data_IF_091706205394
#
_entry.id   IF_091706205394
#
_cell.length_a   1.000
_cell.length_b   1.000
_cell.length_c   1.000
_cell.angle_alpha   90.00
_cell.angle_beta   90.00
_cell.angle_gamma   90.00
#
_symmetry.space_group_name_H-M   'P 1'
#
loop_
_entity.id
_entity.type
_entity.pdbx_description
1 polymer ?
#
# COMPACT_ATOMS: atom_id res chain seq x y z
N UNK A 1 1.37 -4.72 9.09
CA UNK A 1 0.20 -4.90 9.14
C UNK A 1 -0.49 -4.07 9.37
N UNK A 2 -0.18 -3.30 10.63
CA UNK A 2 -0.67 -1.86 11.21
C UNK A 2 -0.21 -0.70 10.33
N UNK A 3 1.43 -1.17 10.09
CA UNK A 3 2.15 -0.54 9.11
C UNK A 3 0.77 0.08 7.92
N UNK A 4 0.57 -0.90 7.17
CA UNK A 4 0.27 -1.40 5.52
C UNK A 4 -1.06 -1.07 5.87
N UNK A 5 -2.10 -1.03 7.19
CA UNK A 5 -3.39 -0.16 7.79
C UNK A 5 -3.39 1.35 7.33
N UNK A 6 -2.38 1.90 8.30
CA UNK A 6 -1.85 3.30 8.21
C UNK A 6 -2.01 3.62 6.47
N UNK A 7 -0.85 3.25 5.87
CA UNK A 7 -0.95 3.56 4.43
C UNK A 7 -2.37 3.41 3.60
N UNK A 8 -2.65 2.36 3.94
CA UNK A 8 -4.01 2.59 3.18
C UNK A 8 -5.41 3.27 3.56
N UNK A 9 -5.52 3.60 4.72
CA UNK A 9 -6.09 4.54 5.85
C UNK A 9 -5.32 5.99 5.49
N UNK A 10 -4.72 6.00 5.25
CA UNK A 10 -3.75 7.37 4.52
C UNK A 10 -4.20 7.85 3.27
N UNK A 11 -4.27 6.63 2.36
CA UNK A 11 -4.70 6.65 0.65
C UNK A 11 -6.20 7.02 0.95
N UNK A 12 -6.95 6.29 1.80
CA UNK A 12 -8.00 6.40 1.69
C UNK A 12 -8.61 8.11 2.04
N UNK A 13 -8.23 8.78 3.41
CA UNK A 13 -8.32 9.99 3.42
C UNK A 13 -8.06 11.13 2.52
N UNK A 14 -6.69 10.93 1.83
CA UNK A 14 -5.99 11.63 0.69
C UNK A 14 -7.06 11.21 -0.62
N UNK A 15 -7.68 10.76 -0.98
CA UNK A 15 -8.38 10.46 -1.67
C UNK A 15 -9.96 10.93 -1.65
N UNK A 16 -10.47 10.75 -0.34
CA UNK A 16 -11.37 11.59 0.05
C UNK A 16 -11.25 12.86 0.32
N UNK A 17 -10.48 13.59 0.22
CA UNK A 17 -10.13 15.17 0.57
C UNK A 17 -9.85 15.85 -1.01
N UNK A 18 -9.56 14.69 -1.79
CA UNK A 18 -9.21 15.19 -3.54
C UNK A 18 -10.91 15.39 -3.80
N UNK A 19 -10.99 14.32 -3.77
CA UNK A 19 -12.73 13.86 -4.24
C UNK A 19 -13.70 14.97 -3.15
N UNK A 20 -13.58 15.39 -2.08
CA UNK A 20 -13.98 16.58 -1.57
C UNK A 20 -14.01 18.17 -2.47
N UNK A 21 -11.96 18.18 -2.72
CA UNK A 21 -12.25 19.68 -3.60
C UNK A 21 -12.73 19.89 -5.27
N UNK A 22 -12.88 18.40 -5.75
CA UNK A 22 -12.96 17.93 -6.89
C UNK A 22 -14.94 18.59 -6.75
N UNK A 23 -15.07 18.02 -5.80
CA UNK A 23 -17.30 18.06 -5.92
C UNK A 23 -17.17 19.93 -5.77
N UNK A 24 -16.36 20.97 -4.68
CA UNK A 24 -16.62 22.10 -4.30
C UNK A 24 -15.67 23.11 -4.86
N UNK A 25 -14.89 22.96 -6.08
CA UNK A 25 -14.12 23.55 -6.52
C UNK A 25 -14.44 23.82 -8.21
N UNK A 26 -14.49 24.31 -8.83
CA UNK A 26 -14.35 24.48 -10.41
C UNK A 26 -13.32 23.87 -10.93
N UNK A 27 -13.37 23.45 -12.29
CA UNK A 27 -12.61 23.15 -12.96
C UNK A 27 -11.03 23.79 -13.13
N UNK A 28 -11.97 24.65 -13.60
CA UNK A 28 -10.70 25.96 -14.05
C UNK A 28 -9.98 26.64 -12.73
N UNK A 29 -10.75 26.81 -11.57
CA UNK A 29 -9.94 26.81 -10.20
C UNK A 29 -8.98 25.33 -9.84
N UNK A 30 -9.29 24.44 -10.14
CA UNK A 30 -8.50 23.06 -10.16
C UNK A 30 -7.15 23.23 -10.91
N UNK A 31 -7.43 23.68 -11.80
CA UNK A 31 -6.09 23.60 -12.81
C UNK A 31 -5.28 24.55 -12.41
N UNK A 32 -5.83 25.92 -12.01
CA UNK A 32 -4.91 27.32 -11.38
C UNK A 32 -4.16 26.92 -10.47
N UNK A 33 -4.93 26.79 -9.32
CA UNK A 33 -4.14 27.20 -7.88
C UNK A 33 -4.59 25.48 -7.30
N UNK A 34 -6.18 25.03 -7.10
CA UNK A 34 -6.64 24.12 -5.95
C UNK A 34 -5.59 22.85 -5.97
N UNK A 35 -5.08 22.89 -7.03
CA UNK A 35 -4.25 21.28 -7.04
C UNK A 35 -3.19 21.07 -5.83
N UNK A 36 -2.97 22.47 -5.34
CA UNK A 36 -1.46 22.53 -4.70
C UNK A 36 -2.19 22.57 -3.22
N UNK A 37 -3.58 22.55 -2.91
CA UNK A 37 -4.16 22.44 -1.33
C UNK A 37 -3.50 21.01 -0.88
N UNK A 38 -4.08 19.82 -1.16
CA UNK A 38 -3.77 18.53 -0.87
C UNK A 38 -1.77 18.85 -0.42
N UNK A 39 -1.25 19.13 -1.15
CA UNK A 39 0.33 19.15 -0.67
C UNK A 39 0.38 19.75 0.45
N UNK A 40 0.13 21.62 0.17
CA UNK A 40 -0.06 22.45 1.41
C UNK A 40 0.01 21.36 2.99
N UNK A 41 -1.60 21.27 2.80
CA UNK A 41 -1.90 20.79 3.88
C UNK A 41 -1.38 19.57 4.73
N UNK A 42 -0.51 18.55 3.61
CA UNK A 42 0.24 17.51 3.89
C UNK A 42 1.78 17.81 4.59
N UNK A 43 2.04 18.85 4.11
CA UNK A 43 3.97 19.47 4.84
C UNK A 43 3.28 19.84 6.09
N UNK A 44 2.54 20.35 6.81
CA UNK A 44 2.34 20.31 8.30
C UNK A 44 2.22 18.69 8.96
N UNK A 45 1.66 17.99 8.49
CA UNK A 45 1.28 16.30 9.37
C UNK A 45 2.93 16.16 8.84
N UNK A 46 3.55 16.01 7.63
CA UNK A 46 4.72 15.66 7.78
C UNK A 46 5.79 16.12 8.62
N UNK A 47 5.67 17.74 9.22
CA UNK A 47 6.09 17.63 10.21
C UNK A 47 5.38 17.31 11.14
N UNK A 48 4.54 16.86 11.86
CA UNK A 48 4.32 16.67 12.78
C UNK A 48 4.86 14.66 12.79
N UNK A 49 4.58 14.24 11.67
CA UNK A 49 5.50 12.83 11.72
C UNK A 49 6.35 13.29 12.07
N UNK A 50 7.57 13.96 11.32
CA UNK A 50 8.99 14.11 11.59
C UNK A 50 9.51 14.41 13.36
N UNK A 51 8.14 15.36 13.86
CA UNK A 51 8.23 15.50 15.24
C UNK A 51 8.22 14.22 16.12
N UNK A 52 7.06 13.64 15.88
CA UNK A 52 6.70 11.79 16.38
C UNK A 52 7.86 10.65 16.54
N UNK A 53 8.11 11.17 14.90
CA UNK A 53 9.52 9.87 15.01
C UNK A 53 10.65 10.27 15.93
N UNK A 54 11.10 11.76 16.02
CA UNK A 54 12.25 12.14 16.87
C UNK A 54 11.95 11.89 17.71
N UNK A 55 10.87 11.87 18.73
CA UNK A 55 9.90 11.42 19.62
C UNK A 55 10.14 10.16 20.36
N UNK A 56 9.50 9.38 19.83
CA UNK A 56 9.76 7.84 19.81
C UNK A 56 10.83 7.11 20.03
N UNK A 57 11.10 6.81 21.47
CA UNK A 57 12.14 6.12 21.18
C UNK A 57 11.93 4.11 20.97
N UNK A 58 12.95 4.09 20.59
CA UNK A 58 12.45 2.55 19.66
C UNK A 58 12.32 1.67 21.29
N UNK A 59 11.81 0.67 20.91
CA UNK A 59 11.35 -0.30 21.75
C UNK A 59 12.00 -1.14 21.87
N UNK A 60 12.34 -1.37 23.47
CA UNK A 60 13.27 -2.61 24.03
C UNK A 60 13.33 -3.49 23.15
N UNK A 61 12.39 -4.42 22.49
CA UNK A 61 12.12 -5.26 21.51
C UNK A 61 12.68 -5.05 20.18
N UNK A 62 12.59 -3.57 19.99
CA UNK A 62 13.58 -3.72 18.84
C UNK A 62 14.78 -3.30 19.17
N UNK A 63 15.46 -2.41 20.22
CA UNK A 63 16.73 -2.75 20.31
C UNK A 63 17.55 -4.12 20.67
N UNK A 64 16.89 -4.95 21.26
CA UNK A 64 17.30 -6.53 21.68
C UNK A 64 17.44 -6.87 19.79
N UNK A 65 16.71 -6.86 18.90
CA UNK A 65 16.65 -7.46 17.90
C UNK A 65 17.71 -6.83 17.17
N UNK A 66 18.13 -5.21 17.01
CA UNK A 66 19.11 -4.90 16.20
C UNK A 66 20.52 -5.40 16.62
N UNK A 67 20.60 -5.36 18.01
CA UNK A 67 21.80 -5.83 18.59
C UNK A 67 22.11 -7.54 18.31
N UNK A 68 20.82 -8.10 18.38
CA UNK A 68 20.90 -9.84 18.21
C UNK A 68 21.33 -10.04 16.54
N UNK A 69 21.02 -8.46 15.29
CA UNK A 69 20.92 -8.83 14.24
C UNK A 69 22.23 -8.14 14.01
N UNK A 70 23.09 -7.29 14.69
CA UNK A 70 24.37 -6.97 14.65
C UNK A 70 25.45 -7.99 14.71
N UNK A 71 24.81 -8.78 15.85
CA UNK A 71 25.79 -9.73 16.36
C UNK A 71 26.04 -11.19 14.81
N UNK A 72 24.54 -11.17 15.15
CA UNK A 72 24.54 -12.45 13.78
C UNK A 72 25.29 -11.79 12.24
N UNK A 73 25.26 -10.48 12.37
CA UNK A 73 25.47 -9.49 10.53
C UNK A 73 27.25 -9.14 10.95
N UNK A 74 27.65 -9.26 12.12
CA UNK A 74 29.32 -8.54 11.78
C UNK A 74 29.82 -10.40 11.51
N UNK A 75 29.42 -11.20 11.61
CA UNK A 75 30.29 -12.66 11.36
C UNK A 75 29.67 -12.95 9.65
N UNK A 76 29.04 -12.56 9.47
CA UNK A 76 28.54 -12.70 8.06
C UNK A 76 28.92 -11.47 7.07
N UNK A 77 28.95 -10.09 7.90
CA UNK A 77 29.41 -8.68 6.64
C UNK A 77 30.75 -9.02 6.54
N UNK A 78 31.76 -10.04 7.55
CA UNK A 78 33.35 -10.71 6.92
C UNK A 78 33.32 -11.34 5.73
N UNK A 79 32.12 -11.69 4.77
CA UNK A 79 31.80 -12.41 3.55
C UNK A 79 31.18 -11.07 2.52
N UNK A 80 30.85 -9.91 2.83
CA UNK A 80 30.91 -8.95 1.78
C UNK A 80 29.74 -9.51 1.38
N UNK A 81 29.01 -7.86 0.63
CA UNK A 81 27.86 -7.98 -0.05
C UNK A 81 27.68 -8.92 -0.82
N UNK A 82 28.29 -8.99 -1.70
CA UNK A 82 28.36 -10.28 -2.93
C UNK A 82 28.22 -11.92 -2.28
N UNK A 83 29.00 -11.91 -1.07
CA UNK A 83 28.92 -13.36 -0.50
C UNK A 83 27.42 -13.27 -0.30
N UNK A 84 26.91 -13.00 0.70
CA UNK A 84 25.29 -12.72 1.05
C UNK A 84 24.36 -13.07 0.05
N UNK A 85 24.79 -12.12 -1.55
CA UNK A 85 24.31 -12.13 -2.70
C UNK A 85 23.84 -13.76 -2.72
N UNK A 86 25.68 -13.97 -3.20
CA UNK A 86 25.51 -15.40 -3.95
C UNK A 86 25.33 -16.69 -2.86
N UNK A 87 24.99 -16.44 -1.59
CA UNK A 87 24.62 -17.75 -0.41
C UNK A 87 23.11 -17.80 -0.88
N UNK A 88 22.04 -16.38 -0.73
CA UNK A 88 20.47 -16.10 -0.58
C UNK A 88 20.00 -15.77 -2.08
N UNK A 89 20.87 -15.92 -3.26
CA UNK A 89 20.62 -15.33 -4.28
C UNK A 89 19.09 -16.12 -4.63
N UNK A 90 18.15 -17.35 -4.19
CA UNK A 90 17.01 -17.54 -4.14
C UNK A 90 16.21 -16.98 -3.71
N UNK A 91 16.28 -17.34 -2.26
CA UNK A 91 15.77 -16.71 -1.22
C UNK A 91 15.51 -14.95 -1.63
N UNK A 92 16.77 -14.36 -2.24
CA UNK A 92 16.16 -12.93 -2.43
C UNK A 92 15.23 -13.31 -3.90
N UNK A 93 15.62 -13.44 -4.95
CA UNK A 93 14.58 -13.22 -6.28
C UNK A 93 13.27 -13.99 -5.74
N UNK A 94 12.92 -15.49 -4.92
CA UNK A 94 11.47 -15.45 -4.24
C UNK A 94 11.09 -14.03 -3.37
N UNK A 95 11.76 -13.11 -2.54
CA UNK A 95 10.92 -12.20 -1.99
C UNK A 95 10.88 -11.08 -2.96
N UNK A 96 11.54 -10.83 -3.76
CA UNK A 96 11.58 -10.12 -4.96
C UNK A 96 10.22 -10.29 -5.88
N UNK A 97 10.18 -11.67 -6.72
CA UNK A 97 8.54 -12.01 -7.12
C UNK A 97 7.61 -11.70 -6.30
N UNK A 98 7.81 -11.87 -5.17
CA UNK A 98 6.41 -12.06 -4.32
C UNK A 98 6.36 -10.14 -3.60
N UNK A 99 7.16 -9.39 -3.63
CA UNK A 99 7.05 -8.44 -3.47
C UNK A 99 6.55 -7.36 -4.22
N UNK A 100 6.83 -7.70 -5.48
CA UNK A 100 6.41 -7.12 -6.73
C UNK A 100 5.03 -7.94 -6.92
N UNK A 101 4.64 -9.06 -6.97
CA UNK A 101 3.19 -9.38 -7.19
C UNK A 101 2.36 -8.42 -6.67
N UNK A 102 2.72 -8.82 -5.07
CA UNK A 102 2.16 -7.92 -3.92
C UNK A 102 1.65 -6.28 -4.67
N UNK A 103 2.91 -5.41 -4.60
CA UNK A 103 2.57 -4.04 -5.13
C UNK A 103 2.25 -4.12 -6.29
N UNK A 104 2.06 -4.74 -7.43
CA UNK A 104 1.30 -4.91 -8.90
C UNK A 104 -0.08 -4.98 -8.38
N UNK A 105 -0.45 -5.66 -7.21
CA UNK A 105 -2.27 -5.98 -7.20
C UNK A 105 -2.65 -4.66 -6.54
N UNK A 106 -1.67 -4.14 -5.34
CA UNK A 106 -2.05 -3.03 -5.00
C UNK A 106 -2.58 -1.84 -5.53
N UNK A 107 -1.23 -1.55 -6.49
CA UNK A 107 -1.29 -0.68 -7.04
C UNK A 107 -2.36 -1.10 -8.45
N UNK A 108 -2.63 -1.42 -8.50
CA UNK A 108 -4.03 -2.34 -10.23
C UNK A 108 -5.69 -1.54 -9.14
N UNK A 109 -5.53 -2.01 -7.78
CA UNK A 109 -6.91 -1.44 -7.29
C UNK A 109 -6.18 -0.11 -6.59
N UNK A 110 -5.57 0.74 -6.51
CA UNK A 110 -5.17 2.17 -5.60
C UNK A 110 -5.24 2.96 -6.78
N UNK A 111 -4.45 2.50 -7.74
CA UNK A 111 -4.23 4.02 -8.76
C UNK A 111 -4.47 3.57 -10.41
N UNK A 112 -4.09 2.11 -10.61
CA UNK A 112 -5.63 1.97 -12.00
C UNK A 112 -6.48 1.76 -11.87
N UNK A 113 -7.56 1.42 -11.20
CA UNK A 113 -9.52 1.25 -11.01
C UNK A 113 -9.34 2.84 -11.07
N UNK A 114 -9.28 3.60 -10.10
CA UNK A 114 -9.58 5.16 -10.50
C UNK A 114 -9.65 6.21 -12.19
N UNK A 115 -8.40 5.68 -12.38
CA UNK A 115 -7.98 6.07 -14.12
C UNK A 115 -8.43 4.99 -14.70
N UNK A 116 -8.37 3.43 -15.03
CA UNK A 116 -9.82 3.04 -15.60
C UNK A 116 -11.48 3.79 -15.46
N UNK A 117 -11.77 3.79 -14.33
CA UNK A 117 -13.06 3.86 -14.30
C UNK A 117 -13.51 5.24 -15.51
N UNK A 118 -11.96 6.16 -14.78
CA UNK A 118 -12.95 7.97 -15.74
C UNK A 118 -12.24 7.75 -17.19
N UNK A 119 -11.34 6.94 -17.74
CA UNK A 119 -10.74 7.52 -18.76
C UNK A 119 -11.22 6.10 -19.51
N UNK A 120 -11.65 5.13 -19.58
CA UNK A 120 -11.76 3.71 -20.63
C UNK A 120 -13.29 3.67 -20.44
N UNK A 121 -14.40 3.69 -18.99
CA UNK A 121 -15.40 3.99 -18.99
C UNK A 121 -16.03 5.20 -18.81
N UNK A 122 -15.38 5.86 -18.77
CA UNK A 122 -15.91 7.45 -19.24
C UNK A 122 -16.86 7.80 -17.93
N UNK A 123 -16.42 7.68 -16.33
CA UNK A 123 -17.23 8.20 -15.69
C UNK A 123 -16.64 9.30 -15.16
N UNK A 124 -17.19 10.60 -14.45
CA UNK A 124 -17.28 11.43 -14.09
C UNK A 124 -15.89 11.62 -13.24
N UNK A 125 -14.52 12.30 -12.79
CA UNK A 125 -13.37 12.14 -12.26
C UNK A 125 -13.92 11.93 -10.65
N UNK A 126 -15.12 12.73 -10.55
CA UNK A 126 -15.24 13.07 -8.97
C UNK A 126 -16.37 11.59 -8.66
N UNK A 127 -17.00 11.11 -9.17
CA UNK A 127 -18.08 9.84 -9.33
C UNK A 127 -16.91 8.85 -9.10
N UNK A 128 -15.98 8.40 -10.19
CA UNK A 128 -15.00 7.27 -10.16
C UNK A 128 -14.00 7.56 -8.87
N UNK A 129 -13.47 8.43 -8.37
CA UNK A 129 -12.82 7.92 -7.24
C UNK A 129 -13.38 8.30 -6.37
N UNK A 130 -15.27 8.87 -5.94
CA UNK A 130 -16.13 8.12 -5.07
C UNK A 130 -16.41 6.78 -4.66
N UNK A 131 -16.15 5.87 -6.03
CA UNK A 131 -16.83 4.82 -5.88
C UNK A 131 -15.44 3.52 -5.71
N UNK A 132 -14.36 4.42 -5.80
CA UNK A 132 -12.75 3.55 -4.89
C UNK A 132 -13.04 4.05 -3.13
N UNK A 133 -13.44 5.42 -3.00
CA UNK A 133 -13.49 5.17 -1.47
C UNK A 133 -13.83 3.88 -1.02
N UNK A 134 -15.07 3.36 -0.99
CA UNK A 134 -15.66 2.02 0.05
C UNK A 134 -14.53 1.38 -0.43
N UNK A 135 -13.94 0.73 -2.05
CA UNK A 135 -13.17 -0.49 -1.83
C UNK A 135 -11.75 -0.06 -1.05
N UNK A 136 -11.12 1.18 -0.48
CA UNK A 136 -10.30 1.00 0.09
C UNK A 136 -9.99 1.26 1.33
N UNK A 137 -11.08 1.85 2.11
CA UNK A 137 -11.93 1.07 3.33
C UNK A 137 -11.77 -0.59 3.58
N UNK A 138 -12.65 -1.30 3.06
CA UNK A 138 -12.79 -2.32 3.15
C UNK A 138 -11.16 -3.41 3.05
N UNK A 139 -10.42 -2.79 2.00
CA UNK A 139 -8.85 -3.13 2.09
C UNK A 139 -8.52 -2.93 3.47
N UNK A 140 -8.20 -1.95 4.11
CA UNK A 140 -7.81 -1.36 5.19
C UNK A 140 -8.23 -2.42 6.07
N UNK A 141 -9.52 -2.56 6.64
CA UNK A 141 -10.50 -3.07 7.08
C UNK A 141 -9.97 -4.92 7.36
N UNK A 142 -9.58 -5.44 6.10
CA UNK A 142 -9.00 -6.37 5.51
C UNK A 142 -7.91 -6.96 5.94
N UNK A 143 -7.12 -5.97 6.27
CA UNK A 143 -5.48 -5.75 6.62
C UNK A 143 -5.33 -6.78 8.27
N UNK A 144 -5.92 -6.22 9.26
CA UNK A 144 -5.97 -6.59 10.27
C UNK A 144 -6.65 -8.05 10.71
N UNK A 145 -7.34 -8.16 9.83
CA UNK A 145 -8.54 -9.76 9.50
C UNK A 145 -7.36 -10.84 8.92
N UNK A 146 -6.97 -10.11 7.88
CA UNK A 146 -6.32 -11.41 7.30
C UNK A 146 -4.95 -11.34 7.92
N UNK A 147 -4.16 -10.53 8.80
CA UNK A 147 -2.72 -10.43 10.00
C UNK A 147 -3.64 -11.74 11.29
N UNK A 148 -4.37 -11.67 11.45
CA UNK A 148 -5.10 -12.62 12.84
C UNK A 148 -5.42 -13.91 12.09
N UNK A 149 -5.53 -14.32 10.58
CA UNK A 149 -5.95 -15.05 9.82
C UNK A 149 -4.70 -15.68 9.28
N UNK A 150 -3.27 -15.22 9.43
CA UNK A 150 -2.36 -15.29 8.69
C UNK A 150 -1.76 -16.02 9.81
N UNK A 151 -1.71 -15.43 11.06
CA UNK A 151 -1.32 -15.84 12.41
C UNK A 151 -1.98 -17.19 12.75
N UNK A 152 -3.35 -17.92 12.41
CA UNK A 152 -4.09 -18.82 13.02
C UNK A 152 -3.41 -19.92 11.84
N UNK A 153 -3.69 -19.76 10.79
CA UNK A 153 -3.64 -20.45 9.71
C UNK A 153 -1.94 -20.86 9.16
N UNK A 154 -1.44 -19.87 8.91
CA UNK A 154 -0.14 -19.95 8.58
C UNK A 154 0.08 -19.32 7.55
N UNK A 155 0.92 -18.53 7.46
CA UNK A 155 1.43 -17.70 6.80
C UNK A 155 1.42 -18.08 5.20
N UNK A 156 1.92 -19.21 4.87
CA UNK A 156 2.00 -19.93 3.49
C UNK A 156 0.34 -20.27 2.94
N UNK A 157 -0.51 -20.38 4.21
CA UNK A 157 -1.63 -21.30 2.93
C UNK A 157 -2.22 -19.73 3.15
N UNK A 158 -2.29 -18.77 3.53
CA UNK A 158 -2.90 -17.85 3.05
C UNK A 158 -2.52 -16.74 2.15
N UNK A 159 -1.26 -17.10 2.04
CA UNK A 159 -0.35 -16.40 0.96
C UNK A 159 -1.02 -17.21 -0.50
N UNK A 160 -1.41 -18.60 -0.83
CA UNK A 160 -1.34 -18.79 -1.83
C UNK A 160 -3.15 -18.87 -1.98
N UNK A 161 -3.87 -19.27 -0.60
CA UNK A 161 -5.46 -18.60 -1.03
C UNK A 161 -5.52 -17.45 -1.66
N UNK A 162 -4.94 -16.16 -1.40
CA UNK A 162 -4.86 -14.81 -1.45
C UNK A 162 -4.76 -14.95 -2.83
N UNK A 163 -3.46 -15.03 -3.42
CA UNK A 163 -3.10 -14.87 -4.93
C UNK A 163 -3.71 -15.76 -5.55
N UNK A 164 -4.40 -17.01 -5.78
CA UNK A 164 -4.84 -17.87 -6.02
C UNK A 164 -6.24 -17.31 -6.27
N UNK A 165 -7.16 -16.62 -5.39
CA UNK A 165 -8.16 -16.39 -5.71
C UNK A 165 -8.02 -15.04 -6.70
N UNK A 166 -6.81 -13.95 -6.03
CA UNK A 166 -6.94 -12.98 -7.39
C UNK A 166 -6.72 -13.15 -8.59
N UNK A 167 -6.24 -14.34 -8.89
CA UNK A 167 -5.83 -14.89 -11.02
C UNK A 167 -7.50 -15.51 -10.70
N UNK A 168 -7.93 -16.17 -10.09
CA UNK A 168 -9.30 -16.90 -10.19
C UNK A 168 -10.57 -15.58 -10.66
N UNK A 169 -10.59 -14.53 -9.82
CA UNK A 169 -11.39 -13.75 -9.78
C UNK A 169 -11.31 -11.89 -10.98
N UNK A 170 -9.87 -12.10 -10.77
CA UNK A 170 -9.56 -10.89 -12.16
C UNK A 170 -9.92 -10.72 -13.12
N UNK A 171 -10.24 -12.31 -14.10
CA UNK A 171 -11.16 -11.85 -15.33
C UNK A 171 -12.49 -12.02 -15.21
N UNK A 172 -13.03 -12.59 -14.50
CA UNK A 172 -14.87 -12.54 -13.98
C UNK A 172 -14.69 -11.06 -13.67
N UNK A 173 -13.88 -10.44 -12.63
CA UNK A 173 -14.00 -8.86 -12.50
C UNK A 173 -13.93 -7.97 -13.84
N UNK A 174 -13.29 -7.92 -14.60
CA UNK A 174 -13.08 -7.40 -15.61
C UNK A 174 -14.02 -7.64 -17.13
N UNK A 175 -14.37 -8.99 -16.91
CA UNK A 175 -15.39 -8.87 -17.76
C UNK A 175 -16.78 -8.29 -17.54
N UNK A 176 -16.88 -8.46 -16.04
CA UNK A 176 -18.36 -7.75 -15.69
C UNK A 176 -18.31 -6.43 -15.44
N UNK A 177 -17.28 -5.64 -15.60
CA UNK A 177 -16.72 -4.26 -15.67
C UNK A 177 -16.36 -4.05 -17.39
N UNK A 178 -16.22 -4.56 -18.20
CA UNK A 178 -16.66 -4.19 -19.27
C UNK A 178 -17.82 -3.96 -19.97
N UNK A 179 -18.80 -4.86 -19.52
CA UNK A 179 -20.45 -4.62 -19.69
C UNK A 179 -21.21 -3.84 -19.60
N UNK A 180 -21.01 -3.23 -18.48
CA UNK A 180 -21.99 -1.62 -17.67
C UNK A 180 -20.79 -0.88 -18.72
#
# INVERSE_FOLDING_TARGET
SLLDLGSYMGFAVGAAFVSILQLTISDASMEGFAWRIPFLVALPLGGVAIYFRMRIEDTPAYRQAQESAAQEGQEKLNKGVGGLVKAYWRELIIAFVLVSAANTLGYAVTSYMPTYLTTTLHYDAAHGNLLTLPVLVLLSLSIPLSGRLSDRVGRRRVLFFGSGSAVVLALPAFLLLGKG
#
